data_IF_153802583614
#
_entry.id   IF_153802583614
#
_cell.length_a   1.000
_cell.length_b   1.000
_cell.length_c   1.000
_cell.angle_alpha   90.00
_cell.angle_beta   90.00
_cell.angle_gamma   90.00
#
_symmetry.space_group_name_H-M   'P 1'
#
loop_
_entity.id
_entity.type
_entity.pdbx_description
1 polymer ?
#
# COMPACT_ATOMS: atom_id res chain seq x y z
N UNK A 1 -19.03 -23.23 13.00
CA UNK A 1 -17.30 -23.48 12.66
C UNK A 1 -16.53 -21.92 12.39
N UNK A 2 -15.77 -21.74 12.93
CA UNK A 2 -15.01 -20.43 13.57
C UNK A 2 -14.76 -19.42 11.86
N UNK A 3 -14.83 -18.11 12.25
CA UNK A 3 -15.13 -17.32 13.26
C UNK A 3 -15.67 -15.93 12.43
N UNK A 4 -16.71 -15.44 12.60
CA UNK A 4 -17.39 -13.83 11.90
C UNK A 4 -15.83 -13.60 11.83
N UNK A 5 -15.56 -13.74 10.69
CA UNK A 5 -13.88 -12.55 9.85
C UNK A 5 -14.10 -11.12 10.29
N UNK A 6 -14.20 -10.88 11.49
CA UNK A 6 -14.00 -9.28 11.94
C UNK A 6 -13.36 -8.37 11.15
N UNK A 7 -12.87 -8.42 9.71
CA UNK A 7 -12.45 -7.83 8.76
C UNK A 7 -13.17 -6.31 9.02
N UNK A 8 -11.89 -5.86 9.94
CA UNK A 8 -12.59 -4.35 10.16
C UNK A 8 -12.32 -2.89 9.25
N UNK A 9 -12.65 -3.19 8.52
CA UNK A 9 -12.55 -2.53 7.00
C UNK A 9 -11.97 -1.04 7.89
N UNK A 10 -10.88 -0.51 7.66
CA UNK A 10 -10.87 0.81 8.24
C UNK A 10 -11.68 1.87 7.74
N UNK A 11 -11.78 2.81 8.30
CA UNK A 11 -12.18 4.11 7.88
C UNK A 11 -11.72 4.39 6.78
N UNK A 12 -10.24 4.69 6.45
CA UNK A 12 -9.44 4.90 5.44
C UNK A 12 -9.96 4.29 4.02
N UNK A 13 -10.04 3.47 4.28
CA UNK A 13 -10.93 2.02 2.95
C UNK A 13 -12.16 2.65 2.39
N UNK A 14 -13.34 2.93 3.92
CA UNK A 14 -14.60 2.83 3.86
C UNK A 14 -15.24 4.13 3.48
N UNK A 15 -13.89 5.22 3.08
CA UNK A 15 -13.74 6.58 3.00
C UNK A 15 -13.83 6.33 1.16
N UNK A 16 -13.43 5.74 0.62
CA UNK A 16 -13.33 5.20 -0.62
C UNK A 16 -14.75 5.25 -1.57
N UNK A 17 -15.51 4.66 -0.61
CA UNK A 17 -16.89 4.33 -1.12
C UNK A 17 -17.97 5.13 -0.22
N UNK A 18 -17.65 5.68 0.52
CA UNK A 18 -18.41 6.44 0.97
C UNK A 18 -18.69 8.07 0.35
N UNK A 19 -20.10 8.43 0.01
CA UNK A 19 -20.56 9.50 -0.36
C UNK A 19 -21.51 9.98 -0.03
N UNK A 20 -21.04 11.51 0.48
CA UNK A 20 -22.33 12.23 1.25
C UNK A 20 -22.62 11.83 2.47
N UNK A 21 -21.92 11.50 3.09
CA UNK A 21 -22.08 10.58 4.27
C UNK A 21 -22.81 9.20 4.00
N UNK A 22 -22.88 8.71 3.05
CA UNK A 22 -23.71 6.92 2.99
C UNK A 22 -22.70 6.16 2.02
N UNK A 23 -22.65 5.13 2.26
CA UNK A 23 -21.57 4.34 1.66
C UNK A 23 -22.53 3.90 0.21
N UNK A 24 -21.74 3.70 -0.90
CA UNK A 24 -22.07 3.27 -1.99
C UNK A 24 -22.23 2.32 -2.81
N UNK A 25 -22.07 1.33 -1.73
CA UNK A 25 -21.76 -0.01 -2.64
C UNK A 25 -22.25 -0.53 -0.92
N UNK A 26 -22.50 -2.15 -1.52
CA UNK A 26 -23.08 -2.69 0.06
C UNK A 26 -22.27 -3.45 0.82
N UNK A 27 -22.06 -3.43 2.12
CA UNK A 27 -21.01 -3.76 3.05
C UNK A 27 -20.42 -5.13 2.82
N UNK A 28 -21.29 -6.19 2.09
CA UNK A 28 -20.48 -7.31 1.59
C UNK A 28 -19.22 -7.23 0.61
N UNK A 29 -19.61 -6.18 -0.43
CA UNK A 29 -19.09 -5.90 -1.08
C UNK A 29 -17.82 -4.92 -1.26
N UNK A 30 -18.08 -4.48 0.38
CA UNK A 30 -16.79 -3.24 0.72
C UNK A 30 -16.08 -4.38 1.26
N UNK A 31 -16.84 -5.19 2.27
CA UNK A 31 -15.45 -6.65 2.75
C UNK A 31 -14.50 -7.15 1.70
N UNK A 32 -15.62 -7.77 0.67
CA UNK A 32 -14.26 -8.50 -0.62
C UNK A 32 -13.45 -7.24 -1.17
N UNK A 33 -13.83 -5.87 -1.42
CA UNK A 33 -13.13 -5.33 -2.29
C UNK A 33 -11.81 -5.37 -1.47
N UNK A 34 -12.23 -5.00 0.16
CA UNK A 34 -11.13 -4.46 1.26
C UNK A 34 -10.13 -5.83 1.28
N UNK A 35 -10.40 -7.01 1.62
CA UNK A 35 -10.26 -8.60 1.35
C UNK A 35 -9.46 -8.78 0.32
N UNK A 36 -9.95 -7.81 -1.00
CA UNK A 36 -8.85 -8.19 -2.34
C UNK A 36 -7.65 -7.69 -2.49
N UNK A 37 -8.12 -6.27 -1.85
CA UNK A 37 -6.91 -4.89 -1.73
C UNK A 37 -5.77 -5.01 -0.85
N UNK A 38 -6.47 -5.86 0.35
CA UNK A 38 -5.18 -5.97 1.47
C UNK A 38 -4.39 -7.31 1.39
N UNK A 39 -4.74 -8.23 0.62
CA UNK A 39 -3.83 -9.09 -0.20
C UNK A 39 -3.07 -9.13 -1.46
N UNK A 40 -3.77 -8.14 -2.29
CA UNK A 40 -2.80 -7.61 -3.32
C UNK A 40 -1.71 -6.44 -2.28
N UNK A 41 -1.81 -5.88 -1.43
CA UNK A 41 -1.15 -5.17 -1.08
C UNK A 41 0.21 -5.60 -0.17
N UNK A 42 0.05 -6.34 0.31
CA UNK A 42 1.07 -7.73 1.10
C UNK A 42 1.10 -8.59 -0.04
N UNK A 43 0.99 -8.82 -0.82
CA UNK A 43 1.84 -9.79 -2.53
C UNK A 43 2.91 -8.64 -2.70
N UNK A 44 2.64 -7.23 -2.82
CA UNK A 44 3.25 -6.39 -3.95
C UNK A 44 4.52 -5.78 -2.38
N UNK A 45 4.31 -6.30 -1.00
CA UNK A 45 5.62 -6.43 -0.58
C UNK A 45 6.97 -6.86 -0.97
N UNK A 46 6.35 -7.99 -0.95
CA UNK A 46 7.85 -8.81 -1.25
C UNK A 46 8.74 -8.31 -2.84
N UNK A 47 7.61 -8.13 -3.71
CA UNK A 47 8.13 -7.37 -4.84
C UNK A 47 8.79 -5.92 -4.85
N UNK A 48 8.32 -5.47 -4.23
CA UNK A 48 9.04 -3.71 -3.59
C UNK A 48 10.03 -3.96 -3.46
N UNK A 49 10.55 -4.81 -2.31
CA UNK A 49 11.64 -4.59 -1.72
C UNK A 49 12.59 -5.62 -2.45
N UNK A 50 12.28 -6.57 -3.57
CA UNK A 50 13.50 -6.93 -4.42
C UNK A 50 13.12 -6.02 -5.71
N UNK A 51 12.66 -5.10 -6.37
CA UNK A 51 12.75 -4.58 -6.71
C UNK A 51 13.51 -2.63 -6.68
N UNK A 52 13.43 -2.26 -5.24
CA UNK A 52 14.37 -1.42 -4.52
C UNK A 52 15.60 -1.63 -4.16
N UNK A 53 15.65 -3.00 -3.30
CA UNK A 53 17.43 -3.70 -3.26
C UNK A 53 18.32 -4.07 -5.11
N UNK A 54 17.74 -4.56 -5.97
CA UNK A 54 18.20 -5.63 -6.88
C UNK A 54 18.10 -3.69 -8.06
N UNK A 55 17.13 -2.93 -7.86
CA UNK A 55 17.46 -1.87 -9.20
C UNK A 55 17.99 -0.80 -8.82
N UNK A 56 18.32 -0.38 -6.94
CA UNK A 56 18.43 0.84 -6.37
C UNK A 56 17.57 1.97 -6.14
N UNK A 57 16.20 1.33 -6.99
CA UNK A 57 15.70 2.57 -7.23
C UNK A 57 14.79 3.15 -5.98
N UNK A 58 14.06 4.53 -6.25
CA UNK A 58 13.84 5.26 -4.73
C UNK A 58 12.32 4.76 -4.36
N UNK A 59 12.17 4.72 -3.44
CA UNK A 59 10.75 4.21 -2.58
C UNK A 59 9.39 4.32 -3.58
N UNK A 60 9.04 5.75 -3.90
CA UNK A 60 8.77 6.92 -4.79
C UNK A 60 8.64 5.60 -5.98
N UNK A 61 9.39 5.53 -6.89
CA UNK A 61 9.22 5.26 -8.21
C UNK A 61 8.70 3.63 -8.02
N UNK A 62 9.30 2.55 -6.93
CA UNK A 62 9.00 1.54 -6.86
C UNK A 62 7.10 1.28 -6.07
N UNK A 63 6.79 2.22 -5.54
CA UNK A 63 5.26 2.60 -5.50
C UNK A 63 4.34 3.24 -6.63
N UNK A 64 5.23 3.84 -7.50
CA UNK A 64 4.71 4.45 -8.61
C UNK A 64 4.52 2.95 -10.03
N UNK A 65 5.53 1.82 -9.51
CA UNK A 65 5.47 1.16 -10.80
C UNK A 65 4.34 0.04 -10.21
N UNK A 66 4.77 -0.48 -9.14
CA UNK A 66 3.27 -1.06 -8.60
C UNK A 66 2.54 -0.93 -8.56
N UNK A 67 1.87 0.52 -8.91
CA UNK A 67 0.52 1.18 -8.47
C UNK A 67 0.24 1.21 -10.57
N UNK A 68 1.23 1.09 -11.30
CA UNK A 68 1.39 0.82 -12.75
C UNK A 68 1.10 -0.50 -12.98
N UNK A 69 1.57 -1.13 -12.59
CA UNK A 69 1.18 -3.12 -12.53
C UNK A 69 -0.18 -2.93 -11.70
N UNK A 70 -0.89 -2.42 -11.00
CA UNK A 70 -2.12 -2.27 -10.59
C UNK A 70 -2.99 -2.17 -11.55
N UNK A 71 -3.01 -1.00 -12.44
CA UNK A 71 -4.08 -0.50 -13.37
C UNK A 71 -4.06 -1.07 -14.78
N UNK A 72 -2.30 -2.07 -15.18
CA UNK A 72 -2.48 -2.69 -16.44
C UNK A 72 -3.21 -3.50 -16.41
N UNK A 73 -3.79 -4.13 -17.76
CA UNK A 73 -5.01 -4.78 -18.13
C UNK A 73 -4.24 -6.58 -17.97
N UNK A 74 -5.33 -7.34 -17.35
CA UNK A 74 -6.54 -7.25 -17.06
C UNK A 74 -6.47 -6.53 -15.55
N UNK A 75 -6.97 -5.44 -15.47
CA UNK A 75 -7.03 -4.84 -14.09
C UNK A 75 -8.33 -5.18 -13.17
N UNK A 76 -7.80 -5.71 -11.96
CA UNK A 76 -8.39 -6.01 -11.24
C UNK A 76 -9.69 -5.25 -9.83
N UNK A 77 -8.51 -4.14 -10.06
CA UNK A 77 -8.60 -2.39 -8.86
C UNK A 77 -9.11 -1.47 -10.06
N UNK A 78 -9.54 -0.54 -9.36
CA UNK A 78 -10.25 0.83 -9.72
C UNK A 78 -8.88 1.97 -9.41
N UNK A 79 -8.44 3.02 -10.19
CA UNK A 79 -7.80 3.89 -10.03
C UNK A 79 -7.49 4.25 -8.36
N UNK A 80 -9.23 3.98 -7.62
CA UNK A 80 -9.19 4.50 -6.05
C UNK A 80 -8.28 3.63 -5.79
N UNK A 81 -8.93 2.43 -5.62
CA UNK A 81 -8.04 1.10 -5.09
C UNK A 81 -7.01 1.04 -5.02
N UNK A 82 -6.34 1.47 -6.30
CA UNK A 82 -4.68 1.26 -6.34
C UNK A 82 -4.21 2.37 -5.43
N UNK A 83 -4.48 3.68 -5.45
CA UNK A 83 -3.84 4.37 -4.71
C UNK A 83 -4.07 4.26 -3.06
N UNK A 84 -5.12 3.82 -2.49
CA UNK A 84 -5.07 3.01 -1.57
C UNK A 84 -4.19 2.04 -1.15
N UNK A 85 -4.29 0.76 -2.12
CA UNK A 85 -3.06 0.01 -1.99
C UNK A 85 -1.70 0.91 -1.76
N UNK A 86 -1.40 1.49 -3.07
CA UNK A 86 -0.02 2.57 -2.72
C UNK A 86 0.15 3.07 -1.28
N UNK A 87 -1.21 3.48 -0.65
CA UNK A 87 -0.66 4.26 0.50
C UNK A 87 -0.20 2.60 1.70
N UNK A 88 -1.00 1.93 2.11
CA UNK A 88 -0.85 0.81 2.73
C UNK A 88 0.29 -0.18 2.59
N UNK A 89 1.11 -0.08 1.13
CA UNK A 89 2.10 -0.75 0.68
C UNK A 89 3.49 0.40 1.59
N UNK A 90 3.06 1.53 1.22
CA UNK A 90 4.08 2.27 2.07
C UNK A 90 4.08 1.98 3.28
N UNK A 91 2.96 1.92 4.22
CA UNK A 91 2.64 1.86 5.57
C UNK A 91 3.46 0.24 5.87
N UNK A 92 2.99 -0.79 5.34
CA UNK A 92 3.86 -2.05 5.34
C UNK A 92 5.31 -1.95 5.26
N UNK A 93 5.69 -1.14 4.82
CA UNK A 93 7.14 -1.01 4.48
C UNK A 93 7.99 -0.28 5.20
N UNK A 94 7.09 0.72 5.92
CA UNK A 94 7.56 1.58 6.49
C UNK A 94 8.23 2.61 5.60
N UNK A 95 7.74 3.12 4.56
CA UNK A 95 8.36 4.29 3.61
C UNK A 95 7.42 5.18 3.57
N UNK A 96 6.51 5.45 4.93
CA UNK A 96 6.12 6.60 5.23
C UNK A 96 6.77 7.98 5.51
N UNK A 97 6.88 9.02 4.84
CA UNK A 97 7.72 9.83 4.99
C UNK A 97 8.05 10.53 5.95
N UNK A 98 8.81 10.72 6.97
CA UNK A 98 9.59 10.55 8.26
C UNK A 98 8.88 10.54 9.82
N UNK A 99 9.34 9.11 9.82
CA UNK A 99 9.25 8.80 10.98
C UNK A 99 10.14 7.77 11.14
N UNK A 100 11.15 7.43 11.09
CA UNK A 100 12.07 7.21 10.96
C UNK A 100 13.40 8.16 11.96
N UNK A 101 13.51 8.66 13.08
CA UNK A 101 14.43 9.84 13.60
C UNK A 101 15.71 9.01 13.36
N UNK A 102 15.87 7.71 13.16
CA UNK A 102 17.06 7.21 12.76
C UNK A 102 17.70 7.25 11.95
N UNK A 103 16.77 7.44 10.23
CA UNK A 103 17.58 7.71 9.45
C UNK A 103 18.79 9.34 8.86
N UNK A 104 18.49 9.81 9.81
CA UNK A 104 19.34 11.47 10.01
C UNK A 104 20.90 10.72 10.39
N UNK A 105 21.06 9.40 10.66
CA UNK A 105 22.87 9.27 10.78
C UNK A 105 23.70 7.92 10.04
N UNK A 106 23.78 8.60 8.62
CA UNK A 106 25.13 8.24 7.82
C UNK A 106 25.89 9.01 8.22
N UNK A 107 26.72 9.44 9.26
CA UNK A 107 28.03 9.81 9.05
C UNK A 107 28.72 8.83 7.70
N UNK A 108 28.86 10.04 6.64
CA UNK A 108 29.79 9.76 5.37
C UNK A 108 31.72 9.20 6.08
N UNK A 109 32.19 8.35 5.43
CA UNK A 109 33.74 7.88 6.05
C UNK A 109 34.42 9.35 6.14
N UNK A 110 34.73 9.21 7.69
CA UNK A 110 36.06 10.33 7.56
C UNK A 110 37.29 10.21 7.14
N UNK A 111 37.10 11.21 5.82
CA UNK A 111 38.29 11.19 4.81
C UNK A 111 39.47 11.80 6.59
N UNK A 112 40.64 10.53 6.60
CA UNK A 112 41.10 10.76 7.55
C UNK A 112 42.29 11.93 6.62
N UNK A 113 42.66 13.44 7.51
CA UNK A 113 44.19 14.08 6.86
C UNK A 113 44.39 14.83 8.30
#
# INVERSE_FOLDING_TARGET
>A
MQDDSQLQVPPSFAALYTERQRLTVTRGTLLERFDLCEDLANHLVDFAKSVHYEQGVSEDEVLARCRRGLLAAPSQVSPVEARWIEGRLSELLGWQAGLDPDAREVPGPADGQ
#
